data_IF_040166013611
#
_entry.id   IF_040166013611
#
_cell.length_a   1.000
_cell.length_b   1.000
_cell.length_c   1.000
_cell.angle_alpha   90.00
_cell.angle_beta   90.00
_cell.angle_gamma   90.00
#
_symmetry.space_group_name_H-M   'P 1'
#
loop_
_entity.id
_entity.type
_entity.pdbx_description
1 polymer ?
#
# COMPACT_ATOMS: atom_id res chain seq x y z
N UNK A 1 -7.75 31.06 -18.16
CA UNK A 1 -8.63 30.70 -18.66
C UNK A 1 -9.29 30.46 -19.90
N UNK A 2 -9.18 29.96 -20.91
CA UNK A 2 -9.57 30.10 -22.40
C UNK A 2 -11.67 30.37 -22.36
N UNK A 3 -12.29 31.39 -23.01
CA UNK A 3 -13.72 31.89 -21.84
C UNK A 3 -14.71 30.54 -21.82
N UNK A 4 -14.44 29.48 -22.29
CA UNK A 4 -15.50 28.54 -22.52
C UNK A 4 -15.18 27.26 -21.06
N UNK A 5 -13.99 27.60 -20.27
CA UNK A 5 -13.95 26.41 -19.42
C UNK A 5 -14.44 26.84 -17.88
N UNK A 6 -15.05 25.57 -18.01
CA UNK A 6 -16.00 25.50 -16.63
C UNK A 6 -15.03 24.51 -15.67
N UNK A 7 -15.02 24.89 -14.40
CA UNK A 7 -14.78 24.44 -13.36
C UNK A 7 -15.51 23.62 -12.59
N UNK A 8 -15.31 22.22 -12.18
CA UNK A 8 -16.47 21.30 -11.57
C UNK A 8 -15.62 20.81 -10.18
N UNK A 9 -16.06 21.15 -9.03
CA UNK A 9 -15.47 20.23 -8.31
C UNK A 9 -16.25 18.63 -7.70
N UNK A 10 -15.35 17.65 -7.86
CA UNK A 10 -15.94 16.51 -7.56
C UNK A 10 -15.57 16.37 -6.58
N UNK A 11 -16.10 15.69 -5.39
CA UNK A 11 -16.18 15.19 -3.88
C UNK A 11 -16.19 16.41 -3.01
N UNK A 12 -15.93 16.50 -2.02
CA UNK A 12 -15.34 14.92 -1.08
C UNK A 12 -16.73 14.29 -0.76
N UNK A 13 -17.88 14.29 -1.21
CA UNK A 13 -19.06 13.60 -0.80
C UNK A 13 -19.31 13.32 -2.21
N UNK A 14 -19.32 13.01 -3.27
CA UNK A 14 -19.64 12.44 -4.59
C UNK A 14 -19.52 11.01 -4.58
N UNK A 15 -20.66 10.65 -5.19
CA UNK A 15 -20.86 8.50 -5.04
C UNK A 15 -19.64 8.20 -6.45
N UNK A 16 -19.40 9.16 -7.00
CA UNK A 16 -18.40 8.26 -7.88
C UNK A 16 -16.88 8.13 -7.30
N UNK A 17 -16.75 8.75 -5.86
CA UNK A 17 -15.63 8.79 -5.39
C UNK A 17 -15.75 8.40 -3.64
N UNK A 18 -15.28 7.25 -4.13
CA UNK A 18 -15.49 6.22 -2.74
C UNK A 18 -14.74 7.03 -1.47
N UNK A 19 -13.68 7.74 -1.78
CA UNK A 19 -12.79 7.90 -0.84
C UNK A 19 -12.99 9.87 -0.18
N UNK A 20 -12.80 9.95 0.64
CA UNK A 20 -12.56 11.70 0.84
C UNK A 20 -11.61 12.54 0.66
N UNK A 21 -12.06 12.55 -1.22
CA UNK A 21 -10.94 13.55 -1.35
C UNK A 21 -11.34 14.47 -2.65
N UNK A 22 -11.34 15.58 -2.70
CA UNK A 22 -11.85 16.92 -3.59
C UNK A 22 -10.47 16.88 -4.83
N UNK A 23 -11.11 16.52 -5.87
CA UNK A 23 -10.62 16.84 -7.56
C UNK A 23 -11.59 18.42 -7.98
N UNK A 24 -10.90 19.34 -8.35
CA UNK A 24 -11.43 20.67 -8.96
C UNK A 24 -10.78 20.28 -10.62
N UNK A 25 -11.50 20.17 -11.27
CA UNK A 25 -11.26 19.68 -12.22
C UNK A 25 -12.16 20.73 -13.70
N UNK A 26 -11.22 21.26 -14.20
CA UNK A 26 -10.92 22.19 -15.18
C UNK A 26 -11.65 21.75 -16.87
N UNK A 27 -12.70 21.67 -16.95
CA UNK A 27 -13.34 21.22 -18.33
C UNK A 27 -13.75 22.51 -19.61
N UNK A 28 -13.34 22.16 -20.91
CA UNK A 28 -13.74 22.73 -21.80
C UNK A 28 -14.93 21.18 -23.02
N UNK A 29 -16.14 22.01 -22.57
CA UNK A 29 -17.02 21.17 -23.46
C UNK A 29 -17.07 19.82 -22.29
N UNK A 30 -16.15 18.60 -22.66
CA UNK A 30 -16.31 16.96 -22.00
C UNK A 30 -14.69 16.41 -21.76
N UNK A 31 -14.37 17.80 -22.53
CA UNK A 31 -12.57 17.17 -22.24
C UNK A 31 -12.12 18.41 -21.39
N UNK A 32 -11.44 17.37 -20.61
CA UNK A 32 -10.40 17.89 -19.09
C UNK A 32 -8.87 18.49 -19.79
N UNK A 33 -9.33 20.11 -19.39
CA UNK A 33 -7.95 20.49 -19.02
C UNK A 33 -6.90 20.71 -18.44
N UNK A 34 -7.66 20.88 -16.99
CA UNK A 34 -7.03 21.25 -15.83
C UNK A 34 -7.70 20.23 -15.01
N UNK A 35 -6.65 19.89 -13.77
CA UNK A 35 -6.85 18.82 -12.28
C UNK A 35 -6.12 19.35 -11.37
N UNK A 36 -6.40 20.17 -10.32
CA UNK A 36 -6.25 20.01 -9.19
C UNK A 36 -6.75 18.76 -8.39
N UNK A 37 -5.70 18.53 -7.20
CA UNK A 37 -5.94 17.09 -6.28
C UNK A 37 -5.85 17.99 -4.80
N UNK A 38 -7.19 17.96 -4.50
CA UNK A 38 -7.29 18.25 -3.45
C UNK A 38 -7.31 17.29 -1.51
N UNK A 39 -6.60 16.97 -0.66
CA UNK A 39 -5.97 15.88 -0.24
C UNK A 39 -6.69 16.77 1.44
N UNK A 40 -6.13 15.60 2.07
CA UNK A 40 -6.07 16.24 3.52
C UNK A 40 -7.44 15.90 4.83
N UNK A 41 -9.13 15.87 4.32
CA UNK A 41 -10.49 15.14 4.18
C UNK A 41 -10.22 14.28 5.90
N UNK A 42 -9.28 13.63 5.92
CA UNK A 42 -8.83 12.42 7.31
C UNK A 42 -7.61 12.41 7.66
N UNK A 43 -7.16 13.57 7.84
CA UNK A 43 -5.71 13.31 8.65
C UNK A 43 -6.19 12.79 10.37
N UNK A 44 -5.52 12.12 10.75
CA UNK A 44 -5.92 11.71 11.94
C UNK A 44 -4.62 11.28 13.21
N UNK A 45 -3.62 12.06 12.82
CA UNK A 45 -2.71 12.28 13.99
C UNK A 45 -1.33 11.52 13.66
N UNK A 46 -1.77 9.94 13.41
CA UNK A 46 -1.17 8.80 13.32
C UNK A 46 0.31 8.90 14.04
N UNK A 47 1.04 9.75 13.06
CA UNK A 47 2.43 9.69 13.29
C UNK A 47 2.69 10.28 14.57
N UNK A 48 2.34 11.54 14.99
CA UNK A 48 2.08 12.32 16.17
C UNK A 48 1.75 11.28 17.46
N UNK A 49 0.63 10.75 17.41
CA UNK A 49 -0.30 9.65 18.62
C UNK A 49 1.06 8.54 18.29
N UNK A 50 1.89 8.21 17.46
CA UNK A 50 3.12 6.83 17.73
C UNK A 50 4.00 7.80 18.43
N UNK A 51 4.22 8.49 18.16
CA UNK A 51 5.46 8.93 18.36
C UNK A 51 5.36 9.36 20.30
N UNK A 52 4.25 9.95 20.23
CA UNK A 52 3.61 10.26 21.79
C UNK A 52 3.21 9.26 22.73
N UNK A 53 3.37 8.02 22.42
CA UNK A 53 2.89 6.69 22.78
C UNK A 53 4.41 6.23 23.62
N UNK A 54 3.55 5.98 25.15
CA UNK A 54 4.87 5.48 25.80
C UNK A 54 5.64 3.75 25.36
N UNK A 55 5.21 3.37 24.40
CA UNK A 55 5.99 2.20 23.86
C UNK A 55 5.61 1.27 22.66
N UNK A 56 6.81 1.68 21.65
CA UNK A 56 6.76 1.01 19.99
C UNK A 56 5.98 -0.22 20.16
N UNK A 57 5.80 -1.17 21.24
CA UNK A 57 4.72 -2.32 21.40
C UNK A 57 3.28 -2.48 21.15
N UNK A 58 2.92 -1.09 21.66
CA UNK A 58 1.54 -0.55 21.62
C UNK A 58 1.12 0.52 20.40
N UNK A 59 2.19 0.47 19.35
CA UNK A 59 2.25 1.44 18.29
C UNK A 59 1.83 0.09 17.46
N UNK A 60 2.26 -0.89 17.00
CA UNK A 60 1.54 -1.80 16.29
C UNK A 60 0.24 -1.83 16.07
N UNK A 61 -0.78 -1.66 16.71
CA UNK A 61 -1.68 -2.03 16.97
C UNK A 61 -2.41 0.00 16.19
N UNK A 62 -1.08 0.77 16.69
CA UNK A 62 -1.89 2.05 15.47
C UNK A 62 -1.51 1.96 14.30
N UNK A 63 -0.26 0.95 13.82
CA UNK A 63 0.24 0.95 12.38
C UNK A 63 -0.75 0.05 11.69
N UNK A 64 -1.65 -1.21 12.40
CA UNK A 64 -2.77 -1.53 11.76
C UNK A 64 -3.63 -0.15 11.10
N UNK A 65 -3.94 0.31 11.85
CA UNK A 65 -5.49 1.70 11.74
C UNK A 65 -4.93 2.67 10.66
N UNK A 66 -3.35 2.97 10.71
CA UNK A 66 -3.16 3.59 9.42
C UNK A 66 -4.09 3.48 7.61
N UNK A 67 -4.85 2.08 7.91
CA UNK A 67 -5.00 2.08 6.48
C UNK A 67 -6.82 1.15 7.02
N UNK A 68 -7.71 1.23 6.22
CA UNK A 68 -8.75 0.05 6.44
C UNK A 68 -8.67 -1.27 6.11
N UNK A 69 -7.69 -1.13 5.06
CA UNK A 69 -7.84 -2.32 4.36
C UNK A 69 -6.12 -3.26 4.48
N UNK A 70 -4.78 -2.23 4.35
CA UNK A 70 -3.41 -2.84 4.52
C UNK A 70 -3.21 -3.01 6.15
N UNK A 71 -3.86 -3.39 7.03
CA UNK A 71 -3.95 -3.67 8.48
C UNK A 71 -2.90 -5.04 8.51
N UNK A 72 -2.32 -5.73 7.87
CA UNK A 72 -1.20 -6.45 7.66
C UNK A 72 0.26 -6.11 7.02
N UNK A 73 0.44 -5.21 6.22
CA UNK A 73 1.45 -4.54 5.93
C UNK A 73 1.89 -3.13 6.17
N UNK A 74 1.28 -2.16 6.70
CA UNK A 74 1.68 -1.19 7.67
C UNK A 74 2.22 -1.79 8.59
N UNK A 75 1.53 -2.65 9.80
CA UNK A 75 2.20 -2.75 10.91
C UNK A 75 3.66 -4.08 10.71
N UNK A 76 3.62 -4.98 9.65
CA UNK A 76 5.11 -5.23 8.74
C UNK A 76 5.96 -4.73 8.67
N UNK A 77 5.81 -3.71 7.88
CA UNK A 77 6.43 -2.05 7.94
C UNK A 77 7.08 -2.12 8.48
N UNK A 78 6.27 -1.35 9.68
CA UNK A 78 6.56 -0.97 10.99
C UNK A 78 7.37 -2.06 11.66
N UNK A 79 7.34 -3.09 11.76
CA UNK A 79 8.22 -4.30 12.91
C UNK A 79 9.33 -4.25 12.25
N UNK A 80 9.43 -4.00 10.89
CA UNK A 80 10.58 -4.59 10.09
C UNK A 80 11.43 -3.18 10.40
N UNK A 81 10.92 -2.24 10.30
CA UNK A 81 11.64 -0.65 10.75
C UNK A 81 12.16 -0.30 12.13
N UNK A 82 11.70 -1.37 13.39
CA UNK A 82 11.98 -1.61 14.80
C UNK A 82 12.70 -2.85 14.59
N UNK A 83 12.78 -3.60 14.36
CA UNK A 83 13.58 -4.95 14.15
C UNK A 83 14.85 -4.51 13.55
N UNK A 84 14.80 -3.80 12.13
CA UNK A 84 16.08 -2.93 12.18
C UNK A 84 17.02 -1.74 12.92
N UNK A 85 16.12 -1.41 13.26
CA UNK A 85 16.47 -0.12 14.38
C UNK A 85 17.29 -0.93 15.57
N UNK A 86 16.22 -1.99 16.62
CA UNK A 86 17.17 -2.37 17.06
C UNK A 86 18.43 -3.76 17.51
N UNK A 87 18.19 -4.20 15.94
CA UNK A 87 19.33 -5.10 15.68
C UNK A 87 18.33 -6.65 16.06
N UNK A 88 17.35 -6.94 16.23
CA UNK A 88 16.23 -7.97 16.57
C UNK A 88 16.28 -8.83 15.22
N UNK A 89 16.76 -9.69 14.81
CA UNK A 89 15.89 -10.63 13.69
C UNK A 89 14.63 -11.24 14.08
N UNK A 90 13.66 -11.28 13.72
CA UNK A 90 12.86 -12.90 13.53
C UNK A 90 13.15 -14.07 13.36
N UNK A 91 12.20 -14.73 14.21
CA UNK A 91 12.62 -16.45 14.00
C UNK A 91 12.25 -16.59 11.86
N UNK A 92 13.03 -18.12 11.55
CA UNK A 92 12.99 -17.84 10.01
C UNK A 92 11.00 -18.42 10.16
N UNK A 93 10.80 -19.50 11.04
CA UNK A 93 9.08 -19.57 10.98
C UNK A 93 7.99 -18.75 10.84
N UNK A 94 8.59 -17.24 11.62
CA UNK A 94 7.79 -16.19 11.78
C UNK A 94 7.81 -15.44 10.30
N UNK A 95 8.54 -15.31 9.54
CA UNK A 95 8.61 -14.84 8.23
C UNK A 95 7.66 -15.41 7.43
N UNK A 96 7.63 -16.72 6.98
CA UNK A 96 6.92 -17.43 6.51
C UNK A 96 5.62 -17.34 7.10
N UNK A 97 5.18 -16.95 8.23
CA UNK A 97 3.47 -16.47 8.41
C UNK A 97 3.39 -15.13 8.20
N UNK A 98 4.83 -14.31 8.05
CA UNK A 98 4.36 -13.08 7.74
C UNK A 98 4.08 -13.06 6.74
N UNK A 99 4.57 -13.46 5.39
CA UNK A 99 4.32 -13.80 4.34
C UNK A 99 3.17 -14.43 3.63
N UNK A 100 2.83 -15.21 4.45
CA UNK A 100 1.57 -15.91 3.97
C UNK A 100 0.46 -14.75 4.71
N UNK A 101 0.36 -14.14 5.76
CA UNK A 101 -0.30 -13.58 6.24
C UNK A 101 -0.67 -11.89 5.15
N UNK A 102 0.54 -11.55 4.48
CA UNK A 102 0.73 -10.47 3.55
C UNK A 102 0.23 -10.63 2.05
N UNK A 103 0.22 -12.02 2.02
CA UNK A 103 -0.32 -12.33 0.26
C UNK A 103 -1.97 -12.78 0.87
N UNK A 104 -2.04 -13.21 1.75
CA UNK A 104 -3.74 -13.51 2.04
C UNK A 104 -4.31 -12.14 2.26
N UNK A 105 -3.77 -10.53 2.86
CA UNK A 105 -4.49 -9.15 2.84
C UNK A 105 -3.99 -9.04 1.12
N UNK A 106 -3.26 -9.15 0.45
CA UNK A 106 -3.18 -8.87 -1.04
C UNK A 106 -4.24 -9.40 -1.82
N UNK A 107 -4.71 -10.59 -1.89
CA UNK A 107 -5.31 -11.29 -2.65
C UNK A 107 -6.86 -10.60 -1.78
N UNK A 108 -6.89 -10.41 -0.88
CA UNK A 108 -8.29 -9.76 -0.22
C UNK A 108 -8.33 -8.19 -0.97
N UNK A 109 -7.28 -7.42 -0.89
CA UNK A 109 -7.23 -6.34 -1.20
C UNK A 109 -7.83 -5.82 -3.11
N UNK A 110 -7.13 -6.86 -3.91
CA UNK A 110 -7.36 -7.11 -5.07
C UNK A 110 -8.34 -7.33 -5.68
N UNK A 111 -9.23 -8.34 -4.91
CA UNK A 111 -10.76 -8.82 -5.02
C UNK A 111 -11.27 -7.57 -4.71
N UNK A 112 -11.33 -6.62 -3.79
CA UNK A 112 -11.97 -5.40 -3.27
C UNK A 112 -11.70 -4.51 -4.04
N UNK A 113 -10.53 -4.35 -4.44
CA UNK A 113 -10.63 -3.29 -5.88
C UNK A 113 -10.79 -3.42 -7.18
N UNK A 114 -11.17 -4.82 -7.68
CA UNK A 114 -11.68 -5.53 -8.55
C UNK A 114 -13.37 -5.32 -8.64
N UNK A 115 -13.77 -5.26 -7.52
CA UNK A 115 -15.00 -5.48 -7.33
C UNK A 115 -15.45 -3.73 -7.65
N UNK A 116 -14.79 -2.97 -7.04
CA UNK A 116 -15.54 -1.40 -7.11
C UNK A 116 -14.89 -0.64 -8.33
N UNK A 117 -14.09 -1.01 -9.13
CA UNK A 117 -13.54 -1.39 -10.66
C UNK A 117 -14.57 -1.33 -11.65
N UNK A 118 -15.30 -2.67 -10.79
CA UNK A 118 -16.06 -3.04 -11.52
C UNK A 118 -17.71 -2.17 -11.68
N UNK A 119 -17.92 -1.90 -10.54
CA UNK A 119 -19.21 -1.06 -10.04
C UNK A 119 -18.73 0.74 -10.47
N UNK A 120 -17.38 1.23 -10.47
CA UNK A 120 -17.52 2.47 -10.96
C UNK A 120 -17.14 2.99 -12.96
N UNK A 121 -17.45 1.09 -13.32
CA UNK A 121 -17.74 1.13 -15.05
C UNK A 121 -19.52 0.89 -14.65
N UNK A 122 -20.23 0.80 -14.02
CA UNK A 122 -21.65 0.34 -14.57
C UNK A 122 -21.90 -1.26 -14.02
N UNK A 123 -21.39 -2.13 -13.38
CA UNK A 123 -21.45 -3.75 -13.69
C UNK A 123 -21.91 -3.99 -12.20
N UNK A 124 -22.69 -3.82 -11.47
CA UNK A 124 -22.80 -4.59 -10.50
C UNK A 124 -22.73 -5.58 -9.93
N UNK A 125 -23.44 -6.40 -11.11
CA UNK A 125 -23.49 -7.77 -10.67
C UNK A 125 -22.20 -8.78 -10.66
N UNK A 126 -21.03 -8.22 -11.21
CA UNK A 126 -19.84 -8.40 -10.81
C UNK A 126 -19.06 -8.22 -9.87
N UNK A 127 -19.31 -7.02 -8.92
CA UNK A 127 -19.40 -6.33 -7.92
C UNK A 127 -19.57 -7.29 -6.83
N UNK A 128 -20.62 -7.18 -6.78
CA UNK A 128 -21.51 -8.54 -5.90
C UNK A 128 -20.56 -9.99 -5.91
N UNK A 129 -20.42 -10.73 -7.25
CA UNK A 129 -19.72 -11.56 -7.70
C UNK A 129 -18.31 -11.58 -6.97
N UNK A 130 -17.84 -10.93 -7.21
CA UNK A 130 -16.04 -10.59 -7.22
C UNK A 130 -15.28 -10.36 -5.38
N UNK A 131 -16.83 -9.55 -4.82
CA UNK A 131 -16.83 -9.23 -3.47
C UNK A 131 -17.41 -10.80 -2.56
N UNK A 132 -18.54 -11.22 -2.84
CA UNK A 132 -18.77 -12.73 -2.56
C UNK A 132 -17.44 -13.78 -2.95
N UNK A 133 -16.55 -13.78 -3.42
CA UNK A 133 -15.35 -14.22 -3.67
C UNK A 133 -14.44 -14.12 -2.53
N UNK A 134 -14.25 -12.44 -2.26
CA UNK A 134 -13.25 -12.21 -1.16
C UNK A 134 -14.05 -12.65 -0.36
N UNK A 135 -15.03 -12.82 0.63
CA UNK A 135 -15.56 -13.77 1.80
C UNK A 135 -14.75 -14.15 2.39
N UNK A 136 -14.39 -15.45 1.80
CA UNK A 136 -13.45 -16.61 1.74
C UNK A 136 -12.53 -16.40 1.86
N UNK A 137 -11.00 -15.61 1.93
CA UNK A 137 -10.05 -14.76 2.18
C UNK A 137 -10.31 -14.60 3.63
N UNK A 138 -11.60 -13.46 4.04
CA UNK A 138 -11.74 -12.80 5.07
C UNK A 138 -11.98 -14.11 5.93
N UNK A 139 -13.03 -14.85 5.34
CA UNK A 139 -13.19 -16.24 6.80
C UNK A 139 -11.47 -17.16 7.25
N UNK A 140 -10.96 -16.88 6.18
CA UNK A 140 -9.56 -17.57 6.80
C UNK A 140 -9.17 -16.93 7.27
N UNK A 141 -8.55 -15.50 6.84
CA UNK A 141 -7.77 -14.70 7.78
C UNK A 141 -8.22 -14.15 9.14
N UNK A 142 -9.54 -14.36 9.57
CA UNK A 142 -10.26 -14.54 10.30
C UNK A 142 -9.83 -15.85 11.77
N UNK A 143 -9.88 -16.80 10.36
CA UNK A 143 -9.50 -18.22 11.40
C UNK A 143 -8.34 -18.47 12.03
N UNK A 144 -7.11 -17.66 11.35
CA UNK A 144 -5.58 -17.63 11.29
C UNK A 144 -5.23 -16.34 12.52
N UNK A 145 -5.82 -14.97 12.53
CA UNK A 145 -5.72 -14.06 13.53
C UNK A 145 -6.64 -13.76 14.21
N UNK A 146 -7.93 -14.17 13.97
CA UNK A 146 -9.35 -14.03 14.96
C UNK A 146 -10.07 -12.73 14.82
N UNK A 147 -9.74 -12.10 14.15
CA UNK A 147 -10.18 -10.78 13.56
C UNK A 147 -10.73 -11.06 11.79
N UNK A 148 -11.59 -10.41 11.67
CA UNK A 148 -11.46 -9.92 9.72
C UNK A 148 -10.84 -9.00 9.33
N UNK A 149 -10.59 -7.84 10.21
CA UNK A 149 -10.50 -6.45 9.52
C UNK A 149 -8.90 -6.07 10.57
N UNK A 150 -8.98 -5.78 11.27
CA UNK A 150 -7.77 -5.79 12.40
C UNK A 150 -7.00 -7.04 13.00
N UNK A 151 -5.97 -7.32 12.62
CA UNK A 151 -5.70 -8.59 12.69
C UNK A 151 -4.79 -8.92 13.64
N UNK A 152 -3.90 -7.78 14.24
CA UNK A 152 -3.36 -8.00 15.65
C UNK A 152 -2.01 -9.44 15.33
N UNK A 153 -1.49 -9.64 14.16
CA UNK A 153 -0.85 -10.89 13.38
C UNK A 153 1.16 -10.34 14.24
N UNK A 154 1.37 -8.89 13.45
CA UNK A 154 2.27 -8.31 13.26
C UNK A 154 2.92 -8.69 15.03
N UNK A 155 4.19 -9.13 15.11
CA UNK A 155 5.00 -8.77 16.28
C UNK A 155 6.36 -8.18 16.39
N UNK A 156 6.70 -7.08 16.90
CA UNK A 156 7.95 -6.82 16.76
C UNK A 156 9.02 -8.53 17.77
N UNK A 157 9.83 -8.87 16.75
CA UNK A 157 10.58 -10.07 16.68
C UNK A 157 9.92 -11.35 16.33
N UNK A 158 8.75 -11.14 16.06
CA UNK A 158 7.83 -12.25 14.99
C UNK A 158 6.23 -12.05 14.85
N UNK A 159 5.48 -13.13 15.08
CA UNK A 159 4.34 -13.23 15.30
C UNK A 159 3.59 -13.50 16.00
N UNK A 160 2.17 -13.38 16.35
CA UNK A 160 1.32 -13.29 17.98
C UNK A 160 0.96 -14.74 17.66
N UNK A 161 0.48 -15.50 16.38
CA UNK A 161 -0.13 -16.79 16.37
C UNK A 161 0.72 -17.85 15.42
N UNK A 162 0.44 -18.99 15.96
CA UNK A 162 1.05 -19.59 15.08
C UNK A 162 0.07 -20.51 13.89
N UNK A 163 0.45 -21.43 12.49
CA UNK A 163 -0.49 -21.80 11.97
C UNK A 163 0.11 -23.62 12.33
N UNK A 164 -1.34 -24.25 12.67
CA UNK A 164 -1.51 -25.38 13.06
C UNK A 164 -1.74 -26.38 12.20
N UNK A 165 -1.40 -27.77 11.83
CA UNK A 165 -1.65 -28.55 10.68
C UNK A 165 -2.52 -28.10 10.26
N UNK A 166 -4.34 -27.54 10.49
CA UNK A 166 -5.22 -27.73 10.66
C UNK A 166 -5.34 -26.47 9.46
N UNK A 167 -4.64 -25.45 10.10
CA UNK A 167 -4.76 -24.22 9.47
C UNK A 167 -4.05 -24.14 7.80
N UNK A 168 -3.02 -24.77 8.02
CA UNK A 168 -2.42 -25.20 6.83
C UNK A 168 -3.73 -26.12 5.87
N UNK A 169 -4.17 -26.91 5.95
CA UNK A 169 -4.82 -27.80 5.31
C UNK A 169 -6.29 -26.47 4.55
N UNK A 170 -7.02 -26.00 5.90
CA UNK A 170 -7.55 -24.60 5.23
C UNK A 170 -7.31 -23.28 4.43
N UNK A 171 -5.83 -23.16 4.42
CA UNK A 171 -4.91 -22.25 3.95
C UNK A 171 -5.05 -22.99 2.42
N UNK A 172 -4.92 -24.16 1.95
CA UNK A 172 -4.23 -25.30 0.79
C UNK A 172 -5.61 -25.08 -0.03
N UNK A 173 -7.25 -25.16 1.20
CA UNK A 173 -8.62 -25.50 0.84
C UNK A 173 -8.65 -24.29 -0.43
N UNK A 174 -8.59 -23.19 0.87
CA UNK A 174 -8.79 -21.90 0.30
C UNK A 174 -8.11 -21.09 -1.46
N UNK A 175 -6.92 -21.56 -1.15
CA UNK A 175 -6.35 -21.24 -2.32
C UNK A 175 -6.57 -22.02 -3.64
N UNK A 176 -6.90 -23.76 -2.92
CA UNK A 176 -7.46 -24.20 -4.15
C UNK A 176 -8.73 -23.73 -4.75
N UNK A 177 -9.54 -23.08 -3.83
CA UNK A 177 -10.97 -22.55 -4.56
C UNK A 177 -10.33 -21.17 -5.50
N UNK A 178 -9.81 -20.73 -5.20
CA UNK A 178 -9.33 -19.46 -5.88
C UNK A 178 -8.80 -19.74 -7.38
N UNK A 179 -8.22 -20.02 -7.40
CA UNK A 179 -7.47 -21.08 -8.64
C UNK A 179 -8.82 -21.91 -9.55
N UNK A 180 -9.51 -22.45 -9.23
CA UNK A 180 -10.78 -23.07 -9.89
C UNK A 180 -11.62 -21.27 -9.89
N UNK A 181 -11.59 -20.40 -9.18
CA UNK A 181 -12.61 -19.35 -9.70
C UNK A 181 -11.88 -18.82 -10.21
N UNK A 182 -10.47 -18.64 -10.64
CA UNK A 182 -9.51 -17.57 -11.64
C UNK A 182 -9.98 -17.67 -12.70
N UNK A 183 -10.17 -18.50 -13.51
CA UNK A 183 -10.43 -18.70 -15.18
C UNK A 183 -11.97 -17.87 -15.02
N UNK A 184 -12.85 -17.86 -14.01
CA UNK A 184 -14.08 -17.28 -14.92
C UNK A 184 -14.09 -15.84 -14.09
N UNK A 185 -13.21 -15.48 -13.28
CA UNK A 185 -13.02 -13.70 -12.84
C UNK A 185 -12.04 -12.76 -14.33
N UNK A 186 -10.75 -14.19 -14.97
CA UNK A 186 -9.97 -13.52 -15.82
C UNK A 186 -11.45 -13.46 -17.07
N UNK A 187 -12.12 -14.36 -17.05
CA UNK A 187 -12.96 -14.45 -18.62
C UNK A 187 -13.78 -13.03 -18.31
N UNK A 188 -14.38 -12.99 -16.86
CA UNK A 188 -15.18 -11.25 -16.77
C UNK A 188 -14.54 -10.57 -16.87
N UNK A 189 -13.18 -10.27 -16.57
CA UNK A 189 -12.67 -9.11 -16.37
C UNK A 189 -11.66 -8.62 -17.69
N UNK A 190 -10.99 -9.75 -18.84
CA UNK A 190 -9.96 -9.57 -19.32
C UNK A 190 -10.52 -9.64 -21.00
N UNK A 191 -11.61 -10.54 -20.61
CA UNK A 191 -12.16 -11.15 -21.88
C UNK A 191 -13.27 -10.61 -22.69
N UNK A 192 -14.51 -9.75 -21.68
CA UNK A 192 -15.71 -9.17 -21.65
C UNK A 192 -15.44 -7.48 -22.89
N UNK A 193 -15.75 -7.59 -23.81
CA UNK A 193 -15.67 -6.50 -24.69
C UNK A 193 -16.02 -5.16 -24.38
N UNK A 194 -16.94 -5.05 -23.43
CA UNK A 194 -17.94 -3.62 -23.11
C UNK A 194 -16.49 -3.51 -21.08
N UNK A 195 -16.50 -4.50 -20.48
CA UNK A 195 -15.01 -3.80 -20.07
C UNK A 195 -14.12 -3.03 -20.56
N UNK A 196 -13.72 -4.17 -21.73
CA UNK A 196 -12.60 -3.28 -22.12
C UNK A 196 -12.80 -2.53 -23.12
N UNK A 197 -13.90 -1.62 -23.50
CA UNK A 197 -14.45 -0.42 -24.07
C UNK A 197 -14.06 0.74 -23.00
N UNK A 198 -14.41 0.02 -21.62
CA UNK A 198 -14.73 1.58 -20.84
C UNK A 198 -13.06 1.62 -20.18
N UNK A 199 -12.29 1.09 -20.63
CA UNK A 199 -11.18 0.72 -19.43
C UNK A 199 -9.65 0.69 -20.53
N UNK A 200 -9.77 0.49 -21.83
CA UNK A 200 -8.67 0.60 -22.70
C UNK A 200 -8.29 1.91 -23.07
N UNK A 201 -7.24 2.23 -23.34
CA UNK A 201 -7.13 4.11 -23.88
C UNK A 201 -7.37 5.21 -23.29
N UNK A 202 -7.65 4.40 -21.62
CA UNK A 202 -8.33 5.65 -20.32
C UNK A 202 -7.27 5.73 -19.37
N UNK A 203 -6.73 7.16 -19.10
CA UNK A 203 -6.18 7.04 -17.91
C UNK A 203 -4.71 6.41 -18.39
N UNK A 204 -4.07 7.20 -19.60
CA UNK A 204 -3.08 6.40 -19.47
C UNK A 204 -2.01 7.33 -18.70
N UNK A 205 -0.98 6.36 -18.03
CA UNK A 205 -0.04 6.99 -17.45
C UNK A 205 1.30 6.17 -17.95
N UNK A 206 2.10 7.51 -19.36
CA UNK A 206 2.97 6.77 -19.68
C UNK A 206 4.72 6.49 -18.70
N UNK A 207 5.35 5.15 -19.31
CA UNK A 207 6.45 4.78 -18.50
C UNK A 207 7.16 6.11 -18.24
N UNK A 208 7.35 6.86 -18.53
CA UNK A 208 8.22 8.29 -18.44
C UNK A 208 7.64 8.90 -17.25
N UNK A 209 6.31 9.39 -17.50
CA UNK A 209 5.76 9.98 -16.37
C UNK A 209 5.44 9.40 -15.26
N UNK A 210 5.75 7.79 -14.91
CA UNK A 210 5.41 6.49 -13.64
C UNK A 210 6.72 6.94 -13.48
N UNK A 211 7.53 7.02 -13.76
CA UNK A 211 9.13 7.15 -13.13
C UNK A 211 9.06 8.69 -12.71
N UNK A 212 8.87 9.70 -13.73
CA UNK A 212 8.63 11.45 -12.96
C UNK A 212 8.37 11.48 -12.02
N UNK A 213 7.24 10.78 -11.96
CA UNK A 213 6.08 11.27 -10.60
C UNK A 213 6.33 9.96 -9.56
N UNK A 214 7.35 8.66 -10.03
CA UNK A 214 7.93 7.81 -8.79
C UNK A 214 6.59 7.34 -8.51
N UNK A 215 5.56 7.11 -9.45
CA UNK A 215 4.48 6.18 -9.09
C UNK A 215 4.80 4.54 -8.80
N UNK A 216 4.05 3.64 -7.82
CA UNK A 216 4.68 2.54 -7.34
C UNK A 216 3.35 1.07 -7.63
N UNK A 217 4.12 0.56 -7.42
CA UNK A 217 3.35 -0.72 -7.26
C UNK A 217 2.58 -0.78 -8.39
N UNK A 218 1.17 -1.91 -8.31
CA UNK A 218 0.88 -1.97 -9.82
C UNK A 218 0.57 -1.25 -10.72
N UNK A 219 0.36 0.42 -10.25
CA UNK A 219 0.20 1.60 -10.89
C UNK A 219 1.51 1.68 -11.73
N UNK A 220 2.67 1.68 -11.30
CA UNK A 220 3.92 1.64 -11.90
C UNK A 220 3.98 0.67 -13.12
N UNK A 221 3.92 -0.99 -12.76
CA UNK A 221 3.92 -2.04 -13.25
C UNK A 221 2.95 -2.29 -14.70
N UNK A 222 1.61 -1.26 -14.01
CA UNK A 222 1.01 -1.55 -15.43
C UNK A 222 1.65 -0.34 -16.57
N UNK A 223 2.36 0.76 -16.20
CA UNK A 223 2.90 1.47 -17.15
C UNK A 223 4.58 1.17 -18.13
N UNK A 224 4.60 -0.42 -17.67
CA UNK A 224 5.75 -1.79 -17.48
C UNK A 224 6.99 -1.20 -17.16
N UNK A 225 7.00 -0.57 -15.74
CA UNK A 225 8.37 -0.64 -15.37
C UNK A 225 8.33 -1.72 -14.03
N UNK A 226 8.76 -2.66 -14.51
CA UNK A 226 9.15 -3.78 -13.55
C UNK A 226 9.86 -4.02 -11.89
N UNK A 227 8.96 -3.04 -11.09
CA UNK A 227 9.73 -2.10 -9.85
C UNK A 227 8.73 -3.05 -8.66
N UNK A 228 8.97 -4.23 -7.64
CA UNK A 228 8.56 -4.81 -7.06
C UNK A 228 9.29 -5.20 -5.74
N UNK A 229 9.04 -4.76 -4.47
CA UNK A 229 9.75 -4.30 -3.47
C UNK A 229 10.32 -6.06 -2.99
N UNK A 230 9.42 -7.16 -3.19
CA UNK A 230 9.61 -8.29 -2.94
C UNK A 230 10.68 -9.03 -3.39
N UNK A 231 10.66 -8.32 -4.96
CA UNK A 231 11.93 -9.31 -6.05
C UNK A 231 13.06 -8.29 -5.75
N UNK A 232 12.85 -6.85 -5.91
CA UNK A 232 13.93 -6.32 -5.81
C UNK A 232 14.74 -6.24 -4.53
N UNK A 233 13.91 -6.16 -3.34
CA UNK A 233 14.98 -6.10 -1.88
C UNK A 233 13.59 -7.27 -1.13
N UNK A 234 14.07 -8.66 -1.31
CA UNK A 234 12.71 -9.49 -0.87
C UNK A 234 13.78 -9.89 0.64
N UNK A 235 12.39 -10.25 1.25
CA UNK A 235 12.20 -9.70 3.08
C UNK A 235 11.22 -10.99 3.10
N UNK A 236 11.92 -11.26 4.36
CA UNK A 236 10.47 -12.80 5.05
C UNK A 236 11.15 -13.86 3.88
N UNK A 237 9.82 -14.67 3.29
CA UNK A 237 9.90 -15.90 2.82
C UNK A 237 9.96 -15.28 1.45
N UNK A 238 9.99 -14.23 0.94
CA UNK A 238 10.10 -13.42 -0.60
C UNK A 238 11.66 -13.64 -0.85
N UNK A 239 12.50 -13.89 -0.19
CA UNK A 239 13.71 -14.66 -0.18
C UNK A 239 14.04 -15.47 -0.79
N UNK A 240 13.44 -16.61 -0.27
CA UNK A 240 13.74 -18.05 -0.73
C UNK A 240 12.61 -18.63 -2.26
N UNK A 241 11.46 -17.58 -2.58
CA UNK A 241 10.50 -18.21 -3.54
C UNK A 241 10.96 -17.63 -5.05
N UNK A 242 11.41 -16.20 -4.79
CA UNK A 242 11.95 -15.21 -6.23
C UNK A 242 11.23 -14.83 -6.40
N UNK A 243 10.14 -14.00 -6.32
CA UNK A 243 9.20 -13.05 -6.86
C UNK A 243 9.29 -12.59 -8.24
N UNK A 244 8.73 -12.50 -9.73
CA UNK A 244 8.56 -11.67 -10.31
C UNK A 244 7.64 -10.86 -10.62
N UNK A 245 8.05 -9.52 -10.80
CA UNK A 245 7.33 -8.64 -10.84
C UNK A 245 6.15 -8.73 -11.97
N UNK A 246 5.26 -8.48 -11.75
CA UNK A 246 4.07 -8.57 -13.63
C UNK A 246 3.65 -7.26 -13.98
N UNK A 247 4.12 -7.23 -15.33
CA UNK A 247 3.66 -6.40 -16.00
C UNK A 247 2.57 -6.50 -17.46
N UNK A 248 1.99 -5.91 -17.65
CA UNK A 248 1.22 -6.20 -18.66
C UNK A 248 1.78 -6.61 -19.93
N UNK A 249 2.40 -6.59 -20.58
CA UNK A 249 3.21 -7.44 -21.65
C UNK A 249 3.98 -8.76 -21.30
N UNK A 250 3.35 -9.24 -20.00
CA UNK A 250 3.91 -10.69 -19.79
C UNK A 250 1.94 -11.67 -20.13
N UNK A 251 1.21 -11.05 -20.27
CA UNK A 251 -0.13 -11.08 -20.69
C UNK A 251 -0.61 -11.21 -22.63
N UNK A 252 -0.23 -9.68 -22.56
CA UNK A 252 -0.97 -9.42 -23.91
C UNK A 252 0.47 -9.24 -24.97
N UNK A 253 1.90 -9.29 -24.54
CA UNK A 253 2.60 -8.78 -25.48
C UNK A 253 3.01 -7.24 -25.38
N UNK A 254 2.22 -6.78 -25.09
CA UNK A 254 2.15 -5.44 -25.17
C UNK A 254 1.90 -3.94 -23.62
N UNK A 255 2.41 -2.75 -23.67
CA UNK A 255 2.25 -2.02 -22.61
C UNK A 255 1.39 -0.37 -23.12
N UNK A 256 0.70 -0.38 -22.31
CA UNK A 256 -0.45 1.10 -22.81
C UNK A 256 -0.25 2.09 -21.41
N UNK A 257 -0.42 1.12 -20.89
CA UNK A 257 -0.29 2.27 -19.26
C UNK A 257 -1.66 2.68 -18.96
N UNK A 258 -2.71 2.13 -19.41
CA UNK A 258 -4.53 2.39 -19.09
C UNK A 258 -4.34 1.74 -18.11
N UNK A 259 -6.27 2.14 -17.61
CA UNK A 259 -6.79 1.32 -16.89
C UNK A 259 -6.85 -0.43 -16.69
N UNK A 260 -6.87 -0.98 -18.23
CA UNK A 260 -7.43 -2.23 -18.88
C UNK A 260 -6.00 -3.16 -18.01
N UNK A 261 -4.59 -2.23 -18.33
CA UNK A 261 -2.90 -2.77 -18.11
C UNK A 261 -3.35 -2.92 -16.82
N UNK A 262 -3.77 -1.82 -15.92
CA UNK A 262 -3.70 -1.72 -13.93
C UNK A 262 -4.70 -3.10 -13.60
N UNK A 263 -5.75 -3.06 -14.24
CA UNK A 263 -6.41 -4.76 -14.39
C UNK A 263 -5.95 -6.11 -14.44
N UNK A 264 -5.04 -6.10 -15.46
CA UNK A 264 -4.63 -7.50 -15.36
C UNK A 264 -3.14 -7.43 -14.62
N UNK A 265 -2.40 -6.50 -14.51
CA UNK A 265 -1.40 -6.75 -13.33
C UNK A 265 -1.97 -7.17 -12.01
N UNK A 266 -3.30 -6.32 -10.95
CA UNK A 266 -3.77 -6.56 -10.03
C UNK A 266 -4.24 -8.47 -10.40
N UNK A 267 -5.00 -8.66 -11.47
CA UNK A 267 -5.18 -9.81 -10.84
C UNK A 267 -4.55 -11.37 -10.93
N UNK A 268 -3.28 -10.66 -12.27
CA UNK A 268 -2.21 -11.63 -12.12
C UNK A 268 -1.58 -11.69 -10.85
N UNK A 269 -1.71 -10.74 -10.03
CA UNK A 269 -0.97 -10.82 -8.89
C UNK A 269 -1.58 -11.51 -7.60
N UNK A 270 -3.44 -11.53 -7.76
CA UNK A 270 -3.74 -12.89 -7.12
C UNK A 270 -3.02 -14.03 -7.66
N UNK A 271 -3.51 -14.56 -8.57
CA UNK A 271 -2.69 -15.74 -8.97
C UNK A 271 -1.76 -16.04 -9.02
N UNK A 272 -0.23 -14.84 -8.38
CA UNK A 272 0.73 -15.33 -7.74
C UNK A 272 0.69 -15.72 -6.49
N UNK A 273 0.00 -14.62 -5.67
CA UNK A 273 -0.24 -14.34 -4.41
C UNK A 273 -0.42 -15.86 -4.08
N UNK A 274 -1.72 -16.58 -4.91
CA UNK A 274 -2.30 -17.71 -4.60
C UNK A 274 -0.62 -18.84 -4.22
N UNK A 275 -0.10 -19.22 -5.23
CA UNK A 275 1.06 -19.71 -5.67
C UNK A 275 2.59 -19.43 -4.63
N UNK A 276 2.63 -18.28 -4.29
CA UNK A 276 3.31 -17.86 -3.11
C UNK A 276 3.04 -18.75 -2.00
N UNK A 277 1.65 -18.22 -1.67
CA UNK A 277 1.29 -19.18 -0.70
C UNK A 277 0.86 -20.65 -0.30
N UNK A 278 0.95 -20.94 -1.62
CA UNK A 278 0.59 -23.09 -1.00
C UNK A 278 2.47 -23.23 -1.33
N UNK A 279 3.50 -22.09 -1.64
CA UNK A 279 4.70 -22.64 -1.67
C UNK A 279 5.24 -22.49 -0.20
N UNK A 280 4.67 -21.27 0.38
CA UNK A 280 5.37 -20.91 1.75
C UNK A 280 4.34 -21.88 2.83
N UNK A 281 3.28 -22.40 2.80
CA UNK A 281 2.78 -23.54 3.63
C UNK A 281 3.21 -24.64 3.24
N UNK A 282 3.42 -25.23 1.93
CA UNK A 282 4.54 -26.30 2.11
C UNK A 282 5.90 -26.53 2.83
N UNK A 283 6.67 -25.35 2.69
CA UNK A 283 8.26 -25.25 2.80
C UNK A 283 8.41 -24.59 4.36
N UNK A 284 6.95 -24.09 5.03
CA UNK A 284 7.10 -23.66 6.55
C UNK A 284 8.01 -24.93 7.66
N UNK A 285 8.98 -23.63 7.74
CA UNK A 285 9.74 -24.45 8.79
C UNK A 285 9.18 -24.31 10.49
N UNK A 286 9.79 -25.51 11.06
CA UNK A 286 9.76 -25.83 12.01
C UNK A 286 10.57 -24.59 12.88
N UNK A 287 10.23 -24.02 14.35
CA UNK A 287 10.89 -23.29 15.25
C UNK A 287 9.98 -22.19 16.12
N UNK A 288 10.70 -21.52 16.56
CA UNK A 288 9.92 -20.49 17.30
C UNK A 288 9.36 -19.68 16.30
N UNK A 289 8.36 -18.79 16.91
CA UNK A 289 7.58 -17.98 16.04
C UNK A 289 7.60 -16.24 17.27
N UNK A 290 8.89 -16.35 17.67
CA UNK A 290 9.43 -15.05 17.94
C UNK A 290 10.32 -15.19 18.72
N UNK A 291 11.49 -13.99 18.83
CA UNK A 291 13.11 -13.63 18.95
C UNK A 291 13.06 -13.56 20.39
N UNK A 292 11.70 -13.05 21.07
CA UNK A 292 11.57 -12.90 22.40
C UNK A 292 10.36 -12.84 23.06
N UNK A 293 10.12 -13.87 23.95
CA UNK A 293 8.40 -14.38 24.22
C UNK A 293 8.19 -13.46 25.61
N UNK A 294 9.38 -12.78 26.58
CA UNK A 294 8.99 -12.53 27.34
C UNK A 294 8.70 -10.59 27.02
N UNK A 295 7.27 -10.47 27.09
CA UNK A 295 7.40 -8.67 26.61
C UNK A 295 8.22 -7.68 27.67
N UNK A 296 8.13 -8.22 29.03
CA UNK A 296 8.88 -7.56 29.63
C UNK A 296 10.35 -6.94 29.21
N UNK A 297 11.28 -8.47 28.63
CA UNK A 297 12.63 -8.49 28.66
C UNK A 297 12.32 -7.75 26.78
N UNK A 298 11.69 -7.59 26.27
CA UNK A 298 11.47 -6.81 24.56
C UNK A 298 11.51 -5.21 24.75
N UNK A 299 10.45 -5.02 25.76
CA UNK A 299 10.43 -3.62 26.18
C UNK A 299 11.34 -3.27 26.50
N UNK A 300 12.31 -3.81 27.38
CA UNK A 300 14.01 -3.68 27.97
C UNK A 300 14.90 -3.72 26.97
N UNK A 301 14.60 -4.19 25.86
CA UNK A 301 15.66 -4.32 24.91
C UNK A 301 15.34 -3.44 24.19
N UNK A 302 14.25 -2.67 23.99
CA UNK A 302 13.50 -1.57 22.81
C UNK A 302 14.47 -0.54 23.46
N UNK A 303 13.91 -0.29 25.15
CA UNK A 303 14.39 1.42 25.59
C UNK A 303 15.79 0.97 25.76
N UNK A 304 17.01 0.33 25.33
CA UNK A 304 18.15 -0.34 25.41
C UNK A 304 18.98 0.44 23.62
N UNK A 305 17.44 -0.07 23.05
CA UNK A 305 17.95 0.33 21.62
C UNK A 305 18.29 1.67 20.98
N UNK A 306 19.42 1.95 20.11
CA UNK A 306 19.34 3.04 19.31
C UNK A 306 19.64 2.87 18.28
N UNK A 307 19.78 4.21 17.30
CA UNK A 307 19.38 3.62 16.01
C UNK A 307 18.14 4.29 14.74
N UNK A 308 18.78 4.06 13.88
CA UNK A 308 17.28 4.23 12.84
C UNK A 308 17.37 3.21 12.08
N UNK A 309 16.04 2.87 11.57
CA UNK A 309 15.74 1.37 10.56
C UNK A 309 14.99 1.97 9.57
N UNK A 310 14.95 0.94 8.45
CA UNK A 310 14.07 1.35 7.82
C UNK A 310 12.91 -0.52 7.15
N UNK A 311 11.81 -0.06 7.81
CA UNK A 311 10.88 -0.96 6.68
C UNK A 311 10.75 -0.72 5.19
N UNK A 312 10.47 -1.93 4.62
CA UNK A 312 10.25 -1.35 3.64
C UNK A 312 8.95 -3.18 2.60
N UNK A 313 7.94 -2.47 2.55
CA UNK A 313 6.81 -4.10 2.21
C UNK A 313 6.10 -3.56 0.90
N UNK A 314 6.26 -4.07 -0.11
CA UNK A 314 5.35 -3.93 -1.14
C UNK A 314 3.33 -4.44 -0.48
N UNK A 315 3.47 -3.30 -0.34
CA UNK A 315 1.38 -3.33 -0.07
C UNK A 315 0.80 -3.77 -1.20
N UNK A 316 -0.54 -4.12 -1.60
CA UNK A 316 -1.01 -4.37 -2.35
C UNK A 316 -1.24 -3.11 -3.14
N UNK A 317 -1.13 -1.62 -3.19
CA UNK A 317 -1.13 -0.85 -3.58
C UNK A 317 0.11 -0.36 -4.01
N UNK A 318 1.32 -0.84 -3.53
CA UNK A 318 2.76 -0.73 -4.05
C UNK A 318 3.66 -0.40 -2.48
N UNK A 319 4.60 0.06 -2.93
CA UNK A 319 5.96 0.12 -2.05
C UNK A 319 5.21 0.79 -0.72
N UNK A 320 5.57 0.16 0.77
CA UNK A 320 5.27 1.17 1.53
C UNK A 320 6.54 0.96 2.26
N UNK A 321 6.70 2.05 3.34
CA UNK A 321 8.28 2.78 3.78
C UNK A 321 7.87 3.56 5.13
N UNK A 322 8.50 2.51 6.13
CA UNK A 322 8.04 3.20 7.55
C UNK A 322 9.81 3.56 8.21
N UNK A 323 9.69 4.73 8.31
CA UNK A 323 11.62 4.94 9.00
C UNK A 323 11.10 5.32 10.25
N UNK A 324 11.84 4.58 11.25
CA UNK A 324 11.43 5.17 12.95
C UNK A 324 13.28 5.61 13.55
N UNK A 325 13.22 6.21 14.48
CA UNK A 325 14.44 6.38 15.22
C UNK A 325 14.16 6.17 16.55
N UNK A 326 15.18 5.30 17.36
CA UNK A 326 14.83 5.02 18.36
C UNK A 326 16.23 5.66 19.13
N UNK A 327 15.92 6.07 20.40
CA UNK A 327 16.76 6.64 21.18
C UNK A 327 16.98 6.13 23.01
N UNK A 328 18.25 6.11 23.26
CA UNK A 328 18.41 4.66 24.32
C UNK A 328 18.07 5.38 25.60
N UNK A 329 17.04 4.80 26.25
CA UNK A 329 16.50 5.35 27.52
C UNK A 329 15.17 5.97 27.41
N UNK A 330 14.98 6.17 26.13
CA UNK A 330 13.57 7.03 26.04
C UNK A 330 12.92 5.68 25.42
N UNK A 331 11.83 5.48 26.25
CA UNK A 331 10.63 4.53 25.44
C UNK A 331 10.04 4.82 24.42
N UNK A 332 9.32 6.39 24.22
CA UNK A 332 8.71 6.60 22.58
C UNK A 332 9.31 6.75 21.40
N UNK A 333 9.27 6.76 20.02
CA UNK A 333 9.73 6.99 18.82
C UNK A 333 10.83 8.38 19.29
N UNK A 334 11.66 8.79 18.94
CA UNK A 334 11.83 9.94 18.42
C UNK A 334 11.50 10.20 17.34
N UNK A 335 11.24 9.32 16.04
CA UNK A 335 10.56 10.06 14.98
C UNK A 335 10.00 8.25 14.29
N UNK A 336 8.89 8.49 14.18
CA UNK A 336 8.02 7.66 13.00
C UNK A 336 7.36 8.34 11.88
N UNK A 337 7.89 8.31 10.93
CA UNK A 337 7.70 8.22 9.73
C UNK A 337 7.04 7.46 8.67
N UNK A 338 5.77 7.91 8.21
CA UNK A 338 4.98 6.74 7.22
C UNK A 338 4.99 7.28 6.11
N UNK A 339 5.75 6.67 5.02
CA UNK A 339 5.20 6.87 3.07
C UNK A 339 4.46 5.60 2.73
N UNK A 340 3.12 5.56 2.35
CA UNK A 340 2.09 4.50 2.09
C UNK A 340 2.74 5.11 0.46
N UNK A 341 1.53 4.14 -0.14
CA UNK A 341 2.43 3.87 -1.50
C UNK A 341 1.13 5.05 -2.11
N UNK A 342 -0.18 4.98 -1.88
CA UNK A 342 -0.91 5.94 -2.51
C UNK A 342 -0.46 7.46 -2.20
N UNK A 343 0.57 7.61 -1.70
CA UNK A 343 0.98 9.38 -1.37
C UNK A 343 1.61 9.70 -3.09
N UNK A 344 2.49 8.54 -3.75
CA UNK A 344 3.36 8.12 -4.76
C UNK A 344 2.32 8.22 -6.00
N UNK A 345 1.25 7.21 -5.81
CA UNK A 345 0.15 7.25 -6.91
C UNK A 345 -0.95 8.30 -7.02
N UNK A 346 -0.96 9.15 -6.08
CA UNK A 346 -2.81 10.68 -6.46
C UNK A 346 -1.93 11.73 -7.56
N UNK A 347 -0.66 11.75 -7.25
CA UNK A 347 -0.10 12.18 -8.40
C UNK A 347 -0.03 12.65 -9.73
N UNK A 348 0.25 10.98 -10.03
CA UNK A 348 -0.19 10.16 -11.56
C UNK A 348 -1.46 10.68 -11.81
N UNK A 349 -2.75 10.79 -11.24
CA UNK A 349 -3.95 11.00 -11.97
C UNK A 349 -4.03 12.56 -12.50
N UNK A 350 -3.13 13.27 -12.47
CA UNK A 350 -2.75 14.58 -13.04
C UNK A 350 -3.17 14.45 -14.64
N UNK A 351 -1.64 13.79 -15.09
CA UNK A 351 -1.28 13.07 -16.38
C UNK A 351 -2.47 12.10 -16.86
N UNK A 352 -2.82 11.24 -16.04
CA UNK A 352 -3.82 10.17 -16.94
C UNK A 352 -5.37 11.07 -16.79
N UNK A 353 -5.68 12.20 -16.16
CA UNK A 353 -6.72 12.67 -16.13
C UNK A 353 -7.02 13.59 -17.44
N UNK A 354 -5.82 14.52 -18.16
CA UNK A 354 -5.82 15.58 -18.93
C UNK A 354 -6.02 14.92 -20.12
N UNK A 355 -6.84 15.59 -20.70
CA UNK A 355 -7.20 15.44 -22.28
C UNK A 355 -7.90 14.36 -22.25
N UNK A 356 -8.58 13.12 -21.15
CA UNK A 356 -9.31 12.43 -20.86
C UNK A 356 -10.59 13.06 -20.49
N UNK A 357 -12.20 12.31 -20.86
CA UNK A 357 -13.28 12.84 -20.47
C UNK A 357 -13.60 13.09 -19.23
N UNK A 358 -14.44 13.80 -18.76
CA UNK A 358 -15.33 13.56 -17.36
C UNK A 358 -15.90 12.50 -16.74
N UNK A 359 -16.39 11.69 -18.15
CA UNK A 359 -16.79 10.40 -17.34
C UNK A 359 -15.99 9.12 -17.13
N UNK A 360 -14.23 9.91 -17.43
CA UNK A 360 -13.57 8.55 -16.88
C UNK A 360 -13.14 9.20 -15.76
N UNK A 361 -13.14 9.88 -15.05
CA UNK A 361 -12.53 10.65 -13.64
C UNK A 361 -12.75 9.40 -12.29
N UNK A 362 -14.28 8.80 -12.26
CA UNK A 362 -14.12 7.71 -11.46
C UNK A 362 -13.39 7.05 -11.50
N UNK A 363 -13.44 5.66 -12.97
CA UNK A 363 -12.64 4.84 -12.93
C UNK A 363 -11.12 4.78 -13.08
N UNK A 364 -10.59 6.48 -13.34
CA UNK A 364 -9.51 6.82 -13.92
C UNK A 364 -8.73 6.18 -12.19
N UNK A 365 -9.23 7.47 -10.90
CA UNK A 365 -8.95 7.63 -9.82
C UNK A 365 -8.64 6.13 -8.81
N UNK A 366 -10.51 5.56 -9.16
CA UNK A 366 -10.38 4.37 -8.80
C UNK A 366 -9.34 3.16 -9.03
N UNK A 367 -8.86 3.09 -10.31
CA UNK A 367 -7.58 2.48 -11.13
C UNK A 367 -6.65 2.65 -10.02
N UNK A 368 -6.14 3.60 -9.17
CA UNK A 368 -4.96 3.39 -8.68
C UNK A 368 -5.37 2.94 -7.28
N UNK A 369 -6.47 2.20 -6.87
CA UNK A 369 -6.62 1.89 -5.32
C UNK A 369 -6.38 3.23 -4.47
N UNK A 370 -6.73 3.83 -4.31
CA UNK A 370 -6.66 4.88 -3.27
C UNK A 370 -6.80 4.78 -2.16
N UNK A 371 -6.01 5.64 -1.42
CA UNK A 371 -6.58 5.28 0.55
C UNK A 371 -6.42 6.58 0.66
N UNK A 372 -7.59 7.74 0.86
CA UNK A 372 -7.12 8.57 1.81
C UNK A 372 -6.57 8.96 3.25
N UNK A 373 -6.74 7.61 3.66
CA UNK A 373 -6.47 7.56 5.13
C UNK A 373 -5.11 7.05 5.29
N UNK A 374 -4.46 6.49 3.88
CA UNK A 374 -2.70 6.53 3.77
C UNK A 374 -2.48 7.56 3.20
N UNK A 375 -2.94 8.58 2.36
CA UNK A 375 -2.22 9.96 1.99
C UNK A 375 -2.34 10.97 2.78
N UNK A 376 -2.94 11.43 3.44
CA UNK A 376 -3.39 12.41 4.11
C UNK A 376 -2.17 13.12 5.27
N UNK A 377 -1.18 13.19 5.08
CA UNK A 377 0.21 13.25 5.49
C UNK A 377 0.97 14.37 5.46
N UNK A 378 0.78 15.51 4.64
CA UNK A 378 1.21 16.35 4.44
C UNK A 378 1.49 17.65 5.08
N UNK A 379 2.20 17.91 6.22
CA UNK A 379 2.62 19.20 6.95
C UNK A 379 3.18 20.02 5.99
N UNK A 380 2.77 21.23 5.06
CA UNK A 380 3.46 22.41 4.81
C UNK A 380 2.32 23.66 5.87
N UNK A 381 3.47 23.90 6.37
CA UNK A 381 3.15 25.44 7.38
C UNK A 381 3.83 26.66 6.82
N UNK A 382 2.91 27.59 6.36
CA UNK A 382 3.50 28.91 6.22
C UNK A 382 2.62 29.64 6.69
N UNK A 383 3.23 30.65 8.06
CA UNK A 383 2.19 31.25 9.09
C UNK A 383 1.35 32.27 8.15
N UNK A 384 1.77 32.82 6.74
CA UNK A 384 1.41 33.80 6.17
C UNK A 384 0.57 33.99 4.77
N UNK A 385 0.18 32.79 3.89
CA UNK A 385 -0.48 32.64 3.02
C UNK A 385 0.14 33.20 1.54
N UNK A 386 1.75 33.02 1.74
CA UNK A 386 2.20 33.41 -0.05
C UNK A 386 2.67 32.18 -0.25
N UNK A 387 2.44 32.31 -1.62
CA UNK A 387 2.53 31.38 -2.61
C UNK A 387 4.19 31.29 -2.86
N UNK A 388 5.09 30.26 -2.46
CA UNK A 388 6.35 30.08 -3.18
C UNK A 388 6.20 29.01 -4.09
N UNK A 389 7.16 29.14 -4.97
CA UNK A 389 7.86 27.62 -5.58
C UNK A 389 8.65 26.61 -4.54
N UNK A 390 8.59 25.61 -4.36
CA UNK A 390 9.31 24.57 -3.35
C UNK A 390 10.40 24.17 -4.59
N UNK A 391 11.41 24.35 -4.92
CA UNK A 391 12.43 23.82 -5.50
C UNK A 391 13.72 22.78 -5.02
N UNK A 392 13.41 21.85 -5.70
CA UNK A 392 14.44 20.42 -4.96
C UNK A 392 15.80 20.97 -4.45
N UNK A 393 16.47 22.30 -5.33
CA UNK A 393 18.04 23.18 -4.18
C UNK A 393 17.25 24.19 -3.33
N UNK A 394 15.58 24.25 -3.06
CA UNK A 394 15.60 24.72 -1.76
C UNK A 394 15.33 23.79 -0.82
N UNK A 395 14.95 22.71 -0.81
CA UNK A 395 14.72 21.61 -0.73
C UNK A 395 16.20 21.35 0.67
N UNK A 396 16.96 21.08 -0.59
CA UNK A 396 17.96 20.45 0.03
C UNK A 396 18.64 21.33 0.59
N UNK A 397 18.85 22.85 0.34
CA UNK A 397 19.17 24.46 1.55
C UNK A 397 18.71 23.65 2.64
N UNK A 398 17.49 23.66 2.87
CA UNK A 398 17.06 23.07 4.52
C UNK A 398 17.67 22.05 4.87
N UNK A 399 17.38 20.76 4.27
CA UNK A 399 18.36 19.84 4.65
C UNK A 399 19.49 20.08 5.36
N UNK A 400 20.30 20.49 4.32
CA UNK A 400 21.80 20.92 4.69
C UNK A 400 21.78 21.88 5.96
N UNK A 401 20.70 23.20 6.46
CA UNK A 401 20.69 24.16 7.33
C UNK A 401 20.16 23.49 8.69
N UNK A 402 18.80 22.15 8.72
CA UNK A 402 18.38 21.31 9.45
C UNK A 402 20.01 20.84 9.86
N UNK A 403 20.55 20.07 9.06
CA UNK A 403 21.88 18.84 9.46
C UNK A 403 22.78 19.96 10.16
N UNK A 404 22.86 20.69 9.69
CA UNK A 404 24.26 21.67 10.60
C UNK A 404 23.55 22.52 11.87
N UNK A 405 22.18 22.47 11.90
CA UNK A 405 21.71 23.17 13.64
C UNK A 405 21.54 21.56 14.03
N UNK A 406 21.40 20.68 13.79
CA UNK A 406 21.75 19.71 14.93
C UNK A 406 23.30 19.29 14.55
N UNK A 407 24.27 19.32 13.56
CA UNK A 407 25.33 19.10 14.35
C UNK A 407 26.10 20.23 15.35
N UNK A 408 25.93 21.58 15.37
CA UNK A 408 25.62 22.66 16.33
C UNK A 408 25.34 22.13 17.98
N UNK A 409 23.88 21.90 17.88
CA UNK A 409 23.42 21.55 18.79
C UNK A 409 23.87 20.25 19.44
N UNK A 410 24.75 19.17 18.73
CA UNK A 410 25.29 18.47 19.27
C UNK A 410 26.52 18.36 19.91
N UNK A 411 27.27 19.62 19.45
CA UNK A 411 28.52 19.53 19.96
C UNK A 411 28.29 20.05 21.82
N UNK A 412 27.23 20.32 22.52
CA UNK A 412 27.37 21.03 24.09
C UNK A 412 27.15 20.06 24.97
N UNK A 413 27.25 18.69 24.31
CA UNK A 413 27.11 17.51 25.72
C UNK A 413 28.11 17.22 25.38
N UNK A 414 29.92 18.03 26.09
CA UNK A 414 30.43 17.03 26.79
C UNK A 414 30.93 18.16 28.00
#
# INVERSE_FOLDING_TARGET
MSEHAYSIPIGPLHPAIHEPITLKIDVEGERIVGVDVFCSQVHRGIEWIGMNRNNPIQSIYLAERVCGICNICHPFCMVQAVEDAAGISPPERADYIRTIMAELERIHSHLLWAGVAAHEIGFDTVFHYTWALREKVMDLIEYLSGNRVTKAIMMIGGVRRDISEEGKRKIKEGMQYYMEKFAKIEDIYLNDPTIRMRTRDVGILTREDALKLCAVGPVARASGVPKDVRQDFPYGAYADYGVKAITPDMYNGETHGDVFDRIIVRLLEVKQSVEIIKWAVDNLPQGPILAEKNLVRLKLLLKKAEGEGIGRVEAPRGEDIHYVRLEKGKEPYLSWKIRAPTYNNVLPWIPMLLGGQIADVPIVAASTDPCMSCLNRVTVVDEKGKKYEITKEYMHKLSVRKTRRLMRNGSSRT
#
